data_IF_418248630029
#
_entry.id   IF_418248630029
#
_cell.length_a   1.000
_cell.length_b   1.000
_cell.length_c   1.000
_cell.angle_alpha   90.00
_cell.angle_beta   90.00
_cell.angle_gamma   90.00
#
_symmetry.space_group_name_H-M   'P 1'
#
loop_
_entity.id
_entity.type
_entity.pdbx_description
1 polymer ?
#
# COMPACT_ATOMS: atom_id res chain seq x y z
N UNK A 1 -26.87 15.31 23.81
CA UNK A 1 -26.29 14.38 22.41
C UNK A 1 -24.78 14.19 21.49
N UNK A 2 -24.26 12.65 21.38
CA UNK A 2 -23.09 13.02 20.80
C UNK A 2 -22.99 13.64 19.39
N UNK A 3 -21.64 14.22 19.19
CA UNK A 3 -21.98 14.91 18.24
C UNK A 3 -21.90 13.80 16.51
N UNK A 4 -22.09 13.85 15.58
CA UNK A 4 -21.84 12.65 14.27
C UNK A 4 -20.39 12.48 14.42
N UNK A 5 -20.03 11.06 14.69
CA UNK A 5 -18.98 10.43 14.60
C UNK A 5 -18.76 10.22 12.62
N UNK A 6 -17.69 10.28 12.28
CA UNK A 6 -17.27 9.97 10.60
C UNK A 6 -16.28 8.80 10.88
N UNK A 7 -16.40 7.43 10.43
CA UNK A 7 -15.04 6.66 9.55
C UNK A 7 -14.95 6.88 8.59
N UNK A 8 -13.75 6.72 8.25
CA UNK A 8 -12.91 6.41 7.10
C UNK A 8 -12.50 5.14 6.49
N UNK A 9 -13.16 4.58 5.79
CA UNK A 9 -12.71 3.25 5.01
C UNK A 9 -11.68 3.32 3.81
N UNK A 10 -10.55 2.94 3.89
CA UNK A 10 -9.99 2.62 2.44
C UNK A 10 -9.86 1.36 2.41
N UNK A 11 -9.89 0.74 0.82
CA UNK A 11 -10.20 -0.54 0.10
C UNK A 11 -9.19 -0.44 -0.57
N UNK A 12 -8.13 -1.50 -0.28
CA UNK A 12 -6.63 -1.34 -1.12
C UNK A 12 -6.96 -2.94 -1.83
N UNK A 13 -7.77 -2.67 -3.24
CA UNK A 13 -7.75 -3.84 -3.95
C UNK A 13 -6.33 -3.91 -4.63
N UNK A 14 -6.61 -5.01 -5.28
CA UNK A 14 -5.37 -5.24 -6.50
C UNK A 14 -5.21 -4.01 -8.07
N UNK A 15 -6.38 -3.76 -8.07
CA UNK A 15 -6.43 -2.63 -8.96
C UNK A 15 -6.38 -1.04 -8.48
N UNK A 16 -7.77 -1.06 -8.09
CA UNK A 16 -8.31 0.34 -7.43
C UNK A 16 -8.24 0.36 -6.27
N UNK A 17 -7.66 1.65 -5.26
CA UNK A 17 -7.62 1.88 -4.25
C UNK A 17 -9.55 2.89 -3.96
N UNK A 18 -10.28 2.47 -3.07
CA UNK A 18 -11.64 3.37 -2.68
C UNK A 18 -11.44 3.86 -1.48
N UNK A 19 -11.54 5.06 -1.58
CA UNK A 19 -11.57 5.23 0.05
C UNK A 19 -12.35 6.43 0.34
N UNK A 20 -13.65 5.93 1.37
CA UNK A 20 -14.91 6.60 1.63
C UNK A 20 -15.00 7.04 3.25
N UNK A 21 -15.90 8.27 3.28
CA UNK A 21 -16.33 8.31 4.63
C UNK A 21 -17.87 7.89 4.88
N UNK A 22 -17.93 7.63 6.02
CA UNK A 22 -19.35 7.33 6.25
C UNK A 22 -19.74 7.72 8.14
N UNK A 23 -21.03 8.21 7.71
CA UNK A 23 -21.62 8.46 9.11
C UNK A 23 -22.84 7.98 9.31
N UNK A 24 -23.28 7.51 9.93
CA UNK A 24 -24.38 6.77 10.48
C UNK A 24 -25.33 5.65 9.07
N UNK A 25 -24.51 5.24 9.03
CA UNK A 25 -24.11 4.28 8.02
C UNK A 25 -24.94 4.89 6.15
N UNK A 26 -24.58 6.06 6.21
CA UNK A 26 -24.72 6.48 4.78
C UNK A 26 -23.20 7.10 4.35
N UNK A 27 -23.16 6.88 3.23
CA UNK A 27 -21.74 7.07 2.60
C UNK A 27 -22.04 8.62 2.36
N UNK A 28 -20.91 9.79 2.92
CA UNK A 28 -20.96 11.02 2.95
C UNK A 28 -20.27 11.49 1.13
N UNK A 29 -18.59 11.16 1.52
CA UNK A 29 -18.08 11.11 0.36
C UNK A 29 -17.06 9.58 -0.36
N UNK A 30 -16.49 9.93 -1.41
CA UNK A 30 -15.87 8.76 -1.65
C UNK A 30 -15.21 8.76 -2.64
N UNK A 31 -14.22 8.59 -3.16
CA UNK A 31 -13.23 8.55 -4.11
C UNK A 31 -12.49 7.28 -4.81
N UNK A 32 -12.17 6.94 -5.68
CA UNK A 32 -11.18 6.01 -6.20
C UNK A 32 -10.22 5.99 -7.02
N UNK A 33 -9.14 5.50 -7.37
CA UNK A 33 -8.35 5.41 -7.88
C UNK A 33 -7.24 4.14 -8.70
N UNK A 34 -7.07 4.16 -9.71
CA UNK A 34 -6.31 3.11 -10.61
C UNK A 34 -5.34 3.03 -9.85
N UNK A 35 -5.15 2.19 -8.79
CA UNK A 35 -3.63 1.88 -7.92
C UNK A 35 -4.33 1.16 -6.61
N UNK A 36 -3.47 0.00 -6.89
CA UNK A 36 -3.79 -0.93 -5.83
C UNK A 36 -2.97 -2.20 -5.28
N UNK A 37 -2.85 -3.11 -4.49
CA UNK A 37 -1.51 -4.02 -4.23
C UNK A 37 -1.08 -4.61 -5.71
N UNK A 38 -1.86 -4.66 -7.04
CA UNK A 38 -0.69 -4.86 -7.94
C UNK A 38 0.57 -4.00 -8.69
N UNK A 39 0.34 -2.60 -8.00
CA UNK A 39 0.96 -1.52 -8.40
C UNK A 39 2.20 -1.39 -7.55
N UNK A 40 2.00 -1.71 -6.89
CA UNK A 40 3.05 -2.01 -5.64
C UNK A 40 3.48 -3.23 -6.06
N UNK A 41 3.42 -4.43 -6.10
CA UNK A 41 3.94 -5.48 -6.58
C UNK A 41 4.82 -5.41 -7.90
N UNK A 42 4.97 -4.29 -8.92
CA UNK A 42 5.22 -3.99 -10.18
C UNK A 42 6.41 -2.98 -9.56
N UNK A 43 6.00 -2.09 -8.63
CA UNK A 43 6.97 -1.08 -8.26
C UNK A 43 7.94 -1.77 -7.70
N UNK A 44 8.16 -3.16 -6.96
CA UNK A 44 9.20 -4.05 -6.17
C UNK A 44 9.66 -4.83 -7.25
N UNK A 45 9.23 -5.61 -8.17
CA UNK A 45 9.74 -6.27 -9.65
C UNK A 45 10.50 -5.06 -10.28
N UNK A 46 10.27 -4.14 -10.47
CA UNK A 46 11.13 -3.27 -11.48
C UNK A 46 12.43 -2.75 -10.37
N UNK A 47 11.93 -2.51 -9.19
CA UNK A 47 13.23 -2.37 -8.48
C UNK A 47 14.42 -3.27 -8.36
N UNK A 48 13.80 -4.30 -7.92
CA UNK A 48 14.67 -5.41 -8.21
C UNK A 48 15.21 -5.61 -9.27
N UNK A 49 14.81 -5.84 -10.56
CA UNK A 49 15.15 -5.60 -11.89
C UNK A 49 16.47 -4.72 -11.93
N UNK A 50 16.19 -3.19 -11.36
CA UNK A 50 17.16 -2.56 -12.24
C UNK A 50 18.11 -2.17 -11.36
N UNK A 51 18.30 -2.88 -9.56
CA UNK A 51 19.46 -2.62 -8.82
C UNK A 51 20.15 -3.72 -8.56
N UNK A 52 19.42 -4.95 -9.01
CA UNK A 52 20.25 -6.41 -8.70
C UNK A 52 20.32 -7.31 -9.85
N UNK A 53 19.67 -6.48 -11.01
CA UNK A 53 19.75 -7.26 -12.36
C UNK A 53 19.01 -8.81 -12.56
N UNK A 54 17.85 -8.53 -11.03
CA UNK A 54 16.94 -10.10 -10.88
C UNK A 54 15.61 -9.87 -11.29
N UNK A 55 15.56 -10.53 -11.82
CA UNK A 55 13.88 -11.47 -12.15
C UNK A 55 13.11 -11.75 -11.44
N UNK A 56 12.32 -11.29 -10.42
CA UNK A 56 11.36 -11.75 -9.42
C UNK A 56 9.67 -12.22 -10.40
N UNK A 57 9.02 -12.73 -9.61
CA UNK A 57 7.41 -13.43 -10.06
C UNK A 57 6.84 -12.55 -9.22
N UNK A 58 5.42 -11.92 -9.72
CA UNK A 58 4.45 -11.34 -8.63
C UNK A 58 4.25 -11.80 -7.33
N UNK A 59 4.28 -13.49 -7.45
CA UNK A 59 4.03 -13.83 -5.62
C UNK A 59 5.18 -13.56 -4.86
N UNK A 60 6.19 -13.50 -5.66
CA UNK A 60 7.31 -12.96 -4.67
C UNK A 60 7.28 -11.51 -4.47
N UNK A 61 6.77 -11.10 -5.22
CA UNK A 61 7.19 -9.17 -5.14
C UNK A 61 5.55 -8.90 -3.78
N UNK A 62 4.42 -9.96 -3.59
CA UNK A 62 3.93 -10.18 -2.74
C UNK A 62 3.99 -10.00 -1.63
N UNK A 63 4.99 -11.18 -1.50
CA UNK A 63 5.25 -11.63 -0.24
C UNK A 63 6.19 -11.21 0.36
N UNK A 64 6.70 -10.37 -0.41
CA UNK A 64 7.60 -9.01 0.15
C UNK A 64 6.66 -7.89 0.87
N UNK A 65 6.05 -7.40 -0.20
CA UNK A 65 4.99 -6.65 0.78
C UNK A 65 4.54 -6.85 1.38
N UNK A 66 4.01 -7.66 1.46
CA UNK A 66 3.32 -8.30 3.41
C UNK A 66 4.38 -8.52 4.45
N UNK A 67 5.72 -9.00 4.06
CA UNK A 67 6.87 -9.23 4.88
C UNK A 67 6.79 -7.47 5.58
N UNK A 68 7.07 -6.81 4.67
CA UNK A 68 6.97 -5.37 4.79
C UNK A 68 6.51 -4.77 5.63
N UNK A 69 4.62 -4.74 5.30
CA UNK A 69 3.62 -4.15 5.55
C UNK A 69 3.38 -4.93 7.11
N UNK A 70 4.09 -5.86 7.54
CA UNK A 70 4.36 -6.61 9.00
C UNK A 70 5.39 -5.81 9.84
N UNK A 71 6.11 -5.18 9.20
CA UNK A 71 7.78 -5.11 9.65
C UNK A 71 7.36 -3.33 9.70
N UNK A 72 6.36 -3.26 9.35
CA UNK A 72 6.32 -1.32 9.82
C UNK A 72 6.25 -1.01 11.13
N UNK A 73 5.94 -1.79 12.07
CA UNK A 73 6.10 -1.05 13.32
C UNK A 73 7.28 -1.50 13.95
N UNK A 74 8.29 -2.14 13.16
CA UNK A 74 9.93 -2.18 13.78
C UNK A 74 10.63 -0.96 13.83
N UNK A 75 11.23 -0.48 14.96
CA UNK A 75 12.18 0.34 14.70
C UNK A 75 13.40 0.27 14.08
N UNK A 76 13.96 -0.81 13.70
CA UNK A 76 15.30 -1.41 12.98
C UNK A 76 14.97 -1.75 11.54
N UNK A 77 15.64 -1.74 10.98
CA UNK A 77 15.55 -2.03 9.40
C UNK A 77 15.72 -3.66 9.68
N UNK A 78 14.37 -4.06 8.47
CA UNK A 78 14.75 -5.65 8.79
C UNK A 78 15.90 -5.64 7.63
N UNK A 79 15.88 -7.17 6.99
CA UNK A 79 16.25 -7.68 6.15
C UNK A 79 15.36 -8.97 5.45
N UNK A 80 15.05 -8.99 4.58
CA UNK A 80 14.86 -10.17 3.73
C UNK A 80 15.37 -10.96 2.75
N UNK A 81 15.18 -12.37 2.45
CA UNK A 81 15.72 -12.70 1.20
C UNK A 81 14.98 -13.02 0.22
N UNK A 82 15.52 -12.74 -1.27
CA UNK A 82 14.35 -12.65 -2.01
C UNK A 82 15.39 -12.98 -3.27
N UNK A 83 14.73 -14.77 -3.61
CA UNK A 83 15.01 -15.62 -4.57
C UNK A 83 14.49 -15.19 -6.00
N UNK A 84 15.35 -15.18 -7.44
CA UNK A 84 14.70 -15.06 -8.74
C UNK A 84 15.76 -15.41 -9.56
N UNK A 85 15.39 -14.97 -10.60
CA UNK A 85 16.72 -15.25 -11.96
C UNK A 85 17.62 -13.74 -11.92
N UNK A 86 18.81 -14.61 -12.03
CA UNK A 86 19.72 -13.55 -12.45
C UNK A 86 20.11 -13.48 -13.96
N UNK A 87 19.88 -11.64 -14.29
CA UNK A 87 19.15 -11.69 -15.60
C UNK A 87 19.63 -11.72 -17.11
N UNK A 88 21.47 -11.67 -16.01
CA UNK A 88 22.67 -11.80 -16.98
C UNK A 88 23.10 -13.64 -17.09
N UNK A 89 22.89 -14.25 -16.24
CA UNK A 89 23.89 -16.16 -15.89
C UNK A 89 22.18 -16.38 -16.63
N UNK A 90 20.84 -16.04 -16.12
CA UNK A 90 19.76 -17.05 -16.58
C UNK A 90 19.61 -17.93 -15.27
N UNK A 91 20.64 -17.78 -13.85
CA UNK A 91 20.40 -19.17 -12.76
C UNK A 91 19.90 -18.34 -12.12
N UNK A 92 19.05 -19.48 -10.84
CA UNK A 92 18.65 -18.72 -9.89
C UNK A 92 19.44 -18.26 -8.93
N UNK A 93 19.20 -16.99 -8.76
CA UNK A 93 20.07 -16.17 -7.68
C UNK A 93 19.34 -15.68 -6.11
N UNK A 94 19.58 -15.94 -4.71
CA UNK A 94 19.22 -14.84 -3.79
C UNK A 94 19.61 -13.65 -3.42
N UNK A 95 19.05 -12.64 -3.54
CA UNK A 95 19.61 -11.33 -2.66
C UNK A 95 18.72 -11.12 -1.65
N UNK A 96 19.54 -10.17 -0.62
CA UNK A 96 19.40 -9.30 0.39
C UNK A 96 18.58 -8.08 0.45
N UNK A 97 17.61 -8.14 0.93
CA UNK A 97 16.88 -6.44 0.51
C UNK A 97 16.35 -6.25 1.70
N UNK A 98 15.96 -4.69 2.15
CA UNK A 98 16.32 -4.18 3.22
C UNK A 98 14.68 -3.50 2.92
N UNK A 99 14.12 -3.63 4.06
CA UNK A 99 13.27 -3.04 4.20
C UNK A 99 12.66 -1.55 4.04
N UNK A 100 14.19 -0.43 4.22
CA UNK A 100 14.23 0.96 3.68
C UNK A 100 14.34 0.78 2.09
N UNK A 101 14.77 -0.45 1.69
CA UNK A 101 14.80 -0.20 -0.05
C UNK A 101 13.15 -0.67 -0.82
N UNK A 102 12.71 -1.24 -0.06
CA UNK A 102 10.92 -1.68 -0.06
C UNK A 102 10.37 0.22 -0.25
N UNK A 103 10.62 0.00 1.18
CA UNK A 103 10.16 1.60 1.01
C UNK A 103 10.03 2.38 0.07
N UNK A 104 11.99 2.68 -0.60
CA UNK A 104 11.92 3.15 -1.45
C UNK A 104 10.91 3.10 -2.98
N UNK A 105 11.33 1.55 -3.48
CA UNK A 105 10.78 1.08 -4.33
C UNK A 105 9.21 1.53 -4.29
N UNK A 106 8.89 1.72 -3.01
CA UNK A 106 7.37 1.87 -3.80
C UNK A 106 6.29 2.89 -2.48
N UNK A 107 7.19 4.21 -3.44
CA UNK A 107 7.00 5.46 -2.63
C UNK A 107 6.06 6.20 -3.87
N UNK A 108 6.40 5.75 -5.47
CA UNK A 108 4.96 6.32 -6.21
C UNK A 108 3.44 5.52 -5.83
N UNK A 109 3.30 4.76 -5.63
CA UNK A 109 2.16 3.69 -5.68
C UNK A 109 1.41 4.38 -4.03
N UNK A 110 2.36 4.41 -3.17
CA UNK A 110 1.76 4.70 -1.83
C UNK A 110 1.62 6.10 -1.80
N UNK A 111 2.00 6.70 -2.86
CA UNK A 111 1.61 8.47 -2.78
C UNK A 111 0.44 8.50 -3.36
N UNK A 112 0.18 8.02 -4.40
CA UNK A 112 -1.00 7.65 -5.80
C UNK A 112 -1.78 7.48 -4.55
N UNK A 113 -2.01 6.40 -3.45
CA UNK A 113 -3.10 5.75 -2.73
C UNK A 113 -3.45 7.28 -1.78
N UNK A 114 -2.25 7.14 -1.09
CA UNK A 114 -2.07 8.51 -0.14
C UNK A 114 -3.04 9.76 -0.69
N UNK A 115 -2.70 10.19 -2.35
CA UNK A 115 -3.39 11.31 -2.95
C UNK A 115 -5.12 10.79 -2.94
N UNK A 116 -5.55 9.60 -2.73
CA UNK A 116 -7.24 9.42 -3.28
C UNK A 116 -7.43 9.53 -1.13
N UNK A 117 -7.25 9.23 -0.44
CA UNK A 117 -6.90 9.48 1.01
C UNK A 117 -7.30 10.91 1.02
N UNK A 118 -6.33 11.85 0.56
CA UNK A 118 -6.20 12.84 1.02
C UNK A 118 -7.45 13.53 0.43
N UNK A 119 -7.82 13.56 -0.81
CA UNK A 119 -8.85 13.72 -1.75
C UNK A 119 -10.16 13.74 -1.31
N UNK A 120 -10.64 12.85 -0.38
CA UNK A 120 -11.54 12.60 -0.12
C UNK A 120 -11.97 13.10 1.70
N UNK A 121 -10.54 13.59 2.21
CA UNK A 121 -10.81 14.43 3.17
C UNK A 121 -10.59 15.69 3.45
N UNK A 122 -9.83 16.23 1.96
CA UNK A 122 -10.53 17.49 1.33
C UNK A 122 -11.61 17.87 1.30
N UNK A 123 -12.75 16.81 0.38
CA UNK A 123 -13.92 17.47 -0.24
C UNK A 123 -15.14 16.48 1.52
N UNK A 124 -14.39 16.84 2.45
CA UNK A 124 -14.85 16.39 3.46
C UNK A 124 -15.30 17.62 4.70
N UNK A 125 -16.11 17.80 5.53
CA UNK A 125 -16.27 18.82 6.41
C UNK A 125 -15.60 18.91 7.34
N UNK A 126 -15.06 19.90 7.68
CA UNK A 126 -13.73 20.04 8.30
C UNK A 126 -14.31 19.31 9.43
N UNK A 127 -15.28 19.47 10.48
CA UNK A 127 -15.40 19.11 11.79
C UNK A 127 -15.47 17.60 11.22
N UNK A 128 -15.66 16.98 10.48
CA UNK A 128 -16.09 15.54 10.27
C UNK A 128 -14.53 15.62 9.83
N UNK A 129 -13.58 15.61 8.97
CA UNK A 129 -12.47 15.57 8.42
C UNK A 129 -11.47 15.05 9.95
N UNK A 130 -11.30 16.53 10.74
CA UNK A 130 -10.73 16.57 12.19
C UNK A 130 -11.13 15.14 12.73
N UNK A 131 -12.40 14.90 13.30
CA UNK A 131 -12.81 13.71 13.70
C UNK A 131 -12.39 12.17 13.30
N UNK A 132 -11.89 12.18 12.12
CA UNK A 132 -11.78 10.74 11.55
C UNK A 132 -10.24 11.28 11.75
N UNK A 133 -10.05 12.08 11.53
CA UNK A 133 -7.93 12.17 11.97
C UNK A 133 -7.73 11.89 13.49
N UNK A 134 -8.28 12.11 14.04
CA UNK A 134 -8.32 11.94 15.78
C UNK A 134 -8.77 10.40 16.16
N UNK A 135 -9.38 10.15 15.36
CA UNK A 135 -9.57 8.22 15.49
C UNK A 135 -9.10 7.50 14.81
N UNK A 136 -8.77 7.78 13.72
CA UNK A 136 -7.72 7.17 13.03
C UNK A 136 -8.68 7.02 11.46
N UNK A 137 -8.22 6.09 10.57
CA UNK A 137 -8.27 5.23 9.59
C UNK A 137 -9.20 4.09 9.32
N UNK A 138 -9.93 3.43 8.72
CA UNK A 138 -10.04 1.95 8.85
C UNK A 138 -9.28 1.14 7.66
N UNK A 139 -8.57 0.58 7.60
CA UNK A 139 -7.43 -0.07 6.46
C UNK A 139 -7.90 -1.62 6.29
N UNK A 140 -9.00 -1.69 5.09
CA UNK A 140 -8.97 -3.20 4.44
C UNK A 140 -8.50 -3.32 3.35
N UNK A 141 -7.78 -4.67 2.94
CA UNK A 141 -7.56 -4.98 2.24
C UNK A 141 -7.54 -6.64 1.83
N UNK A 142 -7.65 -6.23 0.06
CA UNK A 142 -8.10 -7.79 -0.43
C UNK A 142 -7.34 -8.35 -1.05
N UNK A 143 -6.16 -9.14 -0.28
CA UNK A 143 -4.83 -9.62 -0.46
C UNK A 143 -5.03 -11.00 -0.91
N UNK A 144 -4.37 -10.97 -2.28
CA UNK A 144 -4.72 -12.23 -3.22
C UNK A 144 -5.47 -12.61 -3.94
N UNK A 145 -6.88 -11.76 -3.81
CA UNK A 145 -7.75 -11.51 -5.01
C UNK A 145 -8.06 -10.67 -5.93
N UNK A 146 -8.10 -10.90 -6.98
CA UNK A 146 -8.25 -9.93 -7.97
C UNK A 146 -10.02 -9.95 -8.75
#
# INVERSE_FOLDING_TARGET
>A
MEPPAGDMIVNIGGGITEAAVITMNNIIRAESGRVGGIRIDEAIMSYVRRKYNLAIGQQTAESVKIQVGAAVNHPEELTMDVQGRDNVSGLPRTVTITTGEIVEATADPLAQISAVVKNVLSNTPPELASDIIDRGIVLTSVVGRT
#
